data_IF_491380995996
#
_entry.id   IF_491380995996
#
_cell.length_a   1.000
_cell.length_b   1.000
_cell.length_c   1.000
_cell.angle_alpha   90.00
_cell.angle_beta   90.00
_cell.angle_gamma   90.00
#
_symmetry.space_group_name_H-M   'P 1'
#
loop_
_entity.id
_entity.type
_entity.pdbx_description
1 polymer ?
#
# COMPACT_ATOMS: atom_id res chain seq x y z
N UNK A 1 -8.72 -4.99 8.25
CA UNK A 1 -8.58 -5.77 9.37
C UNK A 1 -7.92 -4.40 10.04
N UNK A 2 -8.62 -3.91 11.62
CA UNK A 2 -7.83 -2.58 12.35
C UNK A 2 -6.46 -2.64 12.45
N UNK A 3 -5.66 -3.71 12.34
CA UNK A 3 -4.34 -4.45 13.08
C UNK A 3 -3.33 -3.69 11.20
N UNK A 4 -4.58 -4.12 10.24
CA UNK A 4 -3.65 -4.08 8.84
C UNK A 4 -3.13 -2.60 8.39
N UNK A 5 -5.18 -1.62 8.79
CA UNK A 5 -4.90 -0.08 8.60
C UNK A 5 -3.65 0.34 9.48
N UNK A 6 -3.62 -0.06 10.75
CA UNK A 6 -2.24 0.48 11.80
C UNK A 6 -0.94 -0.07 11.33
N UNK A 7 -0.67 -1.20 10.64
CA UNK A 7 0.59 -1.19 9.94
C UNK A 7 0.91 -0.53 8.45
N UNK A 8 0.08 -0.24 7.76
CA UNK A 8 -0.24 0.55 7.07
C UNK A 8 0.37 1.85 6.96
N UNK A 9 0.09 2.46 7.73
CA UNK A 9 0.41 4.08 8.57
C UNK A 9 2.05 3.94 9.10
N UNK A 10 2.16 2.60 9.76
CA UNK A 10 3.47 2.68 10.20
C UNK A 10 4.40 2.21 9.32
N UNK A 11 4.26 1.95 7.37
CA UNK A 11 5.34 1.08 7.04
C UNK A 11 6.23 2.28 6.43
N UNK A 12 7.42 2.19 6.77
CA UNK A 12 8.66 2.80 6.79
C UNK A 12 9.64 2.18 5.65
N UNK A 13 9.77 0.59 5.22
CA UNK A 13 10.31 -0.08 4.05
C UNK A 13 9.26 -0.60 3.43
N UNK A 14 9.48 -0.56 1.98
CA UNK A 14 8.65 -2.03 1.33
C UNK A 14 9.35 -2.43 0.42
N UNK A 15 9.48 -3.60 0.89
CA UNK A 15 10.38 -4.80 -0.01
C UNK A 15 8.99 -4.96 -1.27
N UNK A 16 9.53 -4.69 -2.39
CA UNK A 16 8.90 -5.24 -3.61
C UNK A 16 9.14 -6.02 -4.27
N UNK A 17 8.68 -7.25 -4.94
CA UNK A 17 8.92 -8.17 -5.44
C UNK A 17 9.39 -7.27 -7.20
N UNK A 18 10.13 -7.59 -7.90
CA UNK A 18 10.04 -7.32 -9.34
C UNK A 18 8.65 -7.65 -10.18
N UNK A 19 8.86 -8.93 -10.28
CA UNK A 19 8.25 -8.94 -10.99
C UNK A 19 6.13 -9.53 -10.88
N UNK A 20 5.29 -9.27 -11.46
CA UNK A 20 4.34 -9.26 -11.21
C UNK A 20 3.80 -7.36 -10.33
N UNK A 21 5.05 -7.00 -9.87
CA UNK A 21 5.01 -5.69 -9.10
C UNK A 21 5.19 -4.97 -9.56
N UNK A 22 6.66 -4.53 -9.89
CA UNK A 22 7.05 -3.48 -10.87
C UNK A 22 6.89 -3.78 -12.37
N UNK A 23 7.04 -4.96 -13.07
CA UNK A 23 6.23 -5.39 -13.65
C UNK A 23 5.63 -6.50 -13.68
N UNK A 24 4.70 -6.01 -15.28
CA UNK A 24 3.48 -7.36 -15.02
C UNK A 24 3.82 -8.82 -15.49
N UNK A 25 2.92 -9.20 -15.33
CA UNK A 25 3.49 -10.87 -15.86
C UNK A 25 3.71 -11.15 -17.41
N UNK A 26 3.46 -10.48 -17.85
CA UNK A 26 4.19 -9.97 -19.91
C UNK A 26 5.56 -10.07 -19.86
N UNK A 27 5.71 -10.35 -20.96
CA UNK A 27 6.97 -10.33 -22.06
C UNK A 27 6.68 -8.97 -22.91
N UNK A 28 7.57 -8.19 -23.37
CA UNK A 28 7.60 -7.49 -24.15
C UNK A 28 8.89 -7.88 -25.31
N UNK A 29 8.96 -7.75 -26.41
CA UNK A 29 9.61 -7.77 -27.37
C UNK A 29 10.92 -5.96 -27.10
N UNK A 30 12.43 -6.71 -27.00
CA UNK A 30 13.37 -5.70 -26.82
C UNK A 30 13.77 -5.78 -28.11
N UNK A 31 14.71 -6.54 -28.42
CA UNK A 31 15.58 -6.80 -29.77
C UNK A 31 15.79 -7.64 -30.63
N UNK A 32 15.89 -7.48 -31.85
CA UNK A 32 16.48 -8.56 -32.88
C UNK A 32 17.70 -8.80 -33.23
N UNK A 33 18.26 -9.41 -32.90
CA UNK A 33 20.12 -9.69 -33.28
C UNK A 33 20.07 -10.23 -34.47
N UNK A 34 20.49 -10.39 -35.78
CA UNK A 34 20.21 -11.11 -36.36
C UNK A 34 21.67 -12.15 -36.49
N UNK A 35 22.11 -12.96 -37.27
CA UNK A 35 23.47 -13.80 -37.18
C UNK A 35 23.45 -14.11 -38.31
N UNK A 36 25.00 -15.18 -38.40
CA UNK A 36 25.60 -15.74 -39.63
C UNK A 36 24.92 -15.08 -40.75
N UNK A 37 25.16 -13.59 -41.20
CA UNK A 37 25.14 -12.80 -42.33
C UNK A 37 23.15 -12.81 -42.63
N UNK A 38 22.81 -13.26 -42.31
CA UNK A 38 20.88 -13.30 -42.64
C UNK A 38 20.42 -11.66 -42.47
N UNK A 39 19.67 -11.72 -42.79
CA UNK A 39 19.09 -10.12 -42.95
C UNK A 39 18.13 -9.59 -41.69
N UNK A 40 18.16 -8.85 -40.94
CA UNK A 40 17.04 -8.27 -40.14
C UNK A 40 15.77 -8.81 -40.44
N UNK A 41 15.01 -8.55 -41.79
CA UNK A 41 14.08 -8.18 -42.26
C UNK A 41 13.48 -9.84 -42.69
N UNK A 42 14.49 -10.43 -42.99
CA UNK A 42 13.94 -11.74 -43.11
C UNK A 42 13.74 -12.69 -41.86
N UNK A 43 14.35 -12.43 -40.93
CA UNK A 43 13.85 -12.69 -39.22
C UNK A 43 12.93 -12.05 -39.00
N UNK A 44 12.36 -11.03 -38.92
CA UNK A 44 11.44 -10.46 -39.00
C UNK A 44 10.28 -10.99 -39.68
N UNK A 45 10.24 -11.45 -41.17
CA UNK A 45 9.11 -11.53 -41.62
C UNK A 45 8.98 -13.07 -41.27
N UNK A 46 9.98 -13.92 -41.20
CA UNK A 46 9.61 -15.48 -40.44
C UNK A 46 8.77 -15.44 -39.09
N UNK A 47 9.38 -14.09 -37.97
CA UNK A 47 8.37 -13.96 -36.97
C UNK A 47 6.84 -13.76 -36.96
N UNK A 48 7.03 -12.60 -38.16
CA UNK A 48 5.79 -12.54 -38.66
C UNK A 48 4.79 -13.45 -39.05
N UNK A 49 5.33 -14.37 -39.59
CA UNK A 49 4.64 -15.82 -40.44
C UNK A 49 4.57 -16.77 -39.12
N UNK A 50 5.17 -17.02 -38.47
CA UNK A 50 5.13 -17.93 -36.98
C UNK A 50 3.84 -17.47 -36.38
N UNK A 51 4.04 -15.96 -36.10
CA UNK A 51 3.26 -15.21 -35.22
C UNK A 51 1.57 -15.33 -35.81
N UNK A 52 1.53 -15.25 -37.53
CA UNK A 52 0.03 -15.40 -37.98
C UNK A 52 -0.29 -16.87 -37.97
N UNK A 53 0.54 -17.83 -37.87
CA UNK A 53 0.65 -18.95 -38.14
C UNK A 53 0.06 -19.57 -36.40
N UNK A 54 0.26 -19.47 -35.79
CA UNK A 54 -0.30 -19.66 -34.09
C UNK A 54 -1.92 -19.05 -33.32
N UNK A 55 -2.49 -19.88 -33.67
CA UNK A 55 -3.70 -19.50 -33.15
C UNK A 55 -3.84 -19.80 -31.38
N UNK A 56 -2.85 -20.23 -30.77
CA UNK A 56 -2.73 -19.77 -29.38
C UNK A 56 -1.38 -19.56 -28.68
N UNK A 57 -0.87 -18.67 -29.20
CA UNK A 57 0.39 -17.97 -29.21
C UNK A 57 0.35 -17.64 -27.58
N UNK A 58 1.42 -18.40 -26.70
CA UNK A 58 2.13 -18.41 -25.42
C UNK A 58 2.73 -16.96 -25.00
N UNK A 59 2.80 -16.47 -24.37
CA UNK A 59 3.41 -15.17 -23.92
C UNK A 59 4.50 -14.45 -24.34
N UNK A 60 5.53 -15.29 -24.67
CA UNK A 60 6.83 -14.95 -25.59
C UNK A 60 6.29 -14.81 -27.09
N UNK A 61 5.80 -15.50 -27.66
CA UNK A 61 5.21 -15.36 -29.31
C UNK A 61 4.07 -13.98 -28.78
N UNK A 62 3.20 -13.82 -27.85
CA UNK A 62 2.27 -12.78 -28.11
C UNK A 62 3.60 -11.34 -28.15
N UNK A 63 4.59 -11.30 -27.10
CA UNK A 63 4.96 -10.88 -27.17
C UNK A 63 6.05 -10.26 -28.09
N UNK A 64 6.52 -11.16 -29.07
CA UNK A 64 7.06 -11.00 -30.48
C UNK A 64 5.73 -10.75 -31.08
N UNK A 65 4.52 -11.02 -31.49
CA UNK A 65 4.13 -10.81 -32.20
C UNK A 65 3.23 -8.91 -32.12
N UNK A 66 3.40 -8.36 -30.71
CA UNK A 66 3.06 -7.36 -30.13
C UNK A 66 4.31 -5.95 -31.15
N UNK A 67 5.57 -6.94 -30.86
CA UNK A 67 6.31 -6.11 -31.52
C UNK A 67 6.97 -5.60 -33.01
N UNK A 68 6.99 -7.03 -33.23
CA UNK A 68 6.77 -7.38 -35.20
C UNK A 68 5.93 -7.35 -35.93
N UNK A 69 4.30 -7.49 -35.52
CA UNK A 69 3.66 -7.38 -35.99
C UNK A 69 3.50 -8.78 -36.20
N UNK A 70 1.96 -9.31 -37.20
CA UNK A 70 1.60 -10.40 -38.23
C UNK A 70 1.97 -10.03 -39.61
N UNK A 71 2.19 -11.16 -40.23
CA UNK A 71 2.18 -11.19 -41.65
C UNK A 71 0.63 -10.50 -42.28
N UNK A 72 0.75 -9.74 -42.70
CA UNK A 72 -0.26 -9.17 -44.07
C UNK A 72 -0.36 -10.56 -44.92
N UNK A 73 -0.17 -11.05 -45.38
CA UNK A 73 -0.26 -12.38 -46.07
C UNK A 73 0.58 -13.57 -45.53
N UNK A 74 -0.37 -14.49 -44.83
CA UNK A 74 0.04 -15.41 -44.05
C UNK A 74 0.82 -16.73 -45.51
N UNK A 75 2.20 -17.38 -44.98
CA UNK A 75 2.46 -19.12 -45.60
C UNK A 75 1.50 -20.05 -45.43
N UNK A 76 1.72 -21.32 -45.68
CA UNK A 76 0.49 -22.13 -45.61
C UNK A 76 0.99 -22.60 -45.24
N UNK A 77 0.58 -23.12 -44.08
CA UNK A 77 1.71 -24.11 -43.26
C UNK A 77 1.40 -25.50 -43.50
N UNK A 78 2.23 -26.30 -43.50
CA UNK A 78 2.47 -27.58 -44.19
C UNK A 78 2.20 -28.43 -42.31
N UNK A 79 3.44 -28.17 -41.92
CA UNK A 79 3.29 -29.06 -40.45
C UNK A 79 3.61 -28.05 -39.22
N UNK A 80 2.91 -28.33 -38.41
CA UNK A 80 3.44 -27.39 -36.67
C UNK A 80 4.12 -28.53 -36.05
N UNK A 81 4.82 -27.62 -34.91
CA UNK A 81 5.18 -28.45 -33.75
C UNK A 81 4.77 -27.38 -32.76
N UNK A 82 3.88 -27.33 -31.94
CA UNK A 82 3.20 -26.61 -30.89
C UNK A 82 4.79 -26.87 -29.62
N UNK A 83 4.75 -25.64 -29.10
CA UNK A 83 5.49 -25.17 -27.70
C UNK A 83 5.16 -26.10 -26.79
N UNK A 84 5.99 -26.77 -26.22
CA UNK A 84 5.85 -28.19 -24.67
C UNK A 84 7.53 -27.41 -24.28
N UNK A 85 6.92 -27.50 -22.75
CA UNK A 85 7.94 -27.27 -21.63
C UNK A 85 8.93 -28.47 -21.93
N UNK A 86 8.44 -29.71 -22.58
CA UNK A 86 9.67 -30.59 -22.33
C UNK A 86 10.44 -30.26 -23.71
N UNK A 87 10.28 -29.79 -24.63
CA UNK A 87 10.75 -29.77 -26.16
C UNK A 87 11.01 -28.29 -26.07
N UNK A 88 10.94 -27.28 -25.49
CA UNK A 88 11.82 -26.02 -25.38
C UNK A 88 11.58 -25.38 -26.26
N UNK A 89 10.54 -25.61 -27.90
CA UNK A 89 10.47 -25.05 -28.75
C UNK A 89 9.36 -25.00 -29.74
N UNK A 90 9.52 -24.60 -30.63
CA UNK A 90 8.25 -24.61 -31.13
C UNK A 90 8.96 -24.20 -32.87
N UNK A 91 7.94 -24.87 -34.03
CA UNK A 91 8.28 -25.11 -35.14
C UNK A 91 6.98 -24.98 -36.31
N UNK A 92 7.10 -24.50 -37.43
CA UNK A 92 6.39 -24.34 -38.81
C UNK A 92 6.89 -24.58 -39.92
N UNK A 93 6.38 -25.22 -40.49
CA UNK A 93 6.91 -25.59 -42.19
C UNK A 93 5.88 -25.52 -42.87
N UNK A 94 6.21 -24.20 -43.84
CA UNK A 94 5.65 -24.13 -44.65
C UNK A 94 6.22 -23.75 -46.79
N UNK A 95 4.88 -23.81 -47.03
CA UNK A 95 5.00 -24.34 -48.81
C UNK A 95 5.71 -23.21 -49.20
N UNK A 96 5.95 -22.06 -48.78
CA UNK A 96 6.35 -20.66 -49.45
C UNK A 96 7.84 -20.66 -49.12
N UNK A 97 7.87 -20.53 -47.56
CA UNK A 97 8.72 -20.12 -46.51
C UNK A 97 9.68 -21.17 -45.61
N UNK A 98 9.71 -22.41 -46.38
CA UNK A 98 10.73 -23.32 -45.72
C UNK A 98 10.48 -23.93 -44.16
N UNK A 99 11.55 -24.19 -43.43
CA UNK A 99 11.49 -24.58 -42.28
C UNK A 99 11.82 -23.67 -41.09
N UNK A 100 10.81 -23.37 -40.20
CA UNK A 100 11.44 -22.48 -38.72
C UNK A 100 11.08 -22.76 -37.51
N UNK A 101 11.93 -22.54 -36.77
CA UNK A 101 11.93 -22.81 -35.75
C UNK A 101 12.71 -21.84 -34.61
N UNK A 102 11.88 -21.78 -33.62
CA UNK A 102 12.22 -20.94 -32.34
C UNK A 102 11.82 -21.59 -31.18
N UNK A 103 12.78 -21.33 -30.27
CA UNK A 103 13.07 -22.00 -28.79
C UNK A 103 14.18 -21.51 -28.23
N UNK A 104 14.34 -22.21 -27.29
CA UNK A 104 15.42 -22.03 -25.99
C UNK A 104 17.08 -22.20 -26.74
N UNK A 105 17.67 -21.21 -26.70
CA UNK A 105 19.15 -21.30 -27.56
C UNK A 105 19.73 -22.67 -27.12
N UNK A 106 20.24 -22.71 -25.82
CA UNK A 106 20.43 -24.09 -25.40
C UNK A 106 20.15 -25.58 -25.86
N UNK A 107 18.92 -25.44 -26.42
CA UNK A 107 18.21 -26.56 -26.81
C UNK A 107 18.69 -26.71 -28.41
N UNK A 108 17.95 -25.13 -29.28
CA UNK A 108 18.33 -25.39 -30.33
C UNK A 108 19.74 -24.83 -31.38
N UNK A 109 20.70 -24.80 -30.82
CA UNK A 109 21.71 -24.51 -30.90
C UNK A 109 22.46 -26.28 -30.39
N UNK A 110 22.20 -26.73 -29.54
CA UNK A 110 22.89 -28.24 -29.77
C UNK A 110 22.26 -28.77 -31.00
N UNK A 111 21.55 -29.00 -31.35
CA UNK A 111 20.56 -29.78 -32.40
C UNK A 111 21.43 -29.68 -33.77
N UNK A 112 22.55 -28.57 -33.88
CA UNK A 112 23.43 -28.07 -35.07
C UNK A 112 25.03 -28.19 -34.79
N UNK A 113 25.67 -28.88 -35.71
CA UNK A 113 27.32 -29.04 -35.55
C UNK A 113 27.73 -27.78 -35.83
N UNK A 114 27.41 -27.47 -36.09
CA UNK A 114 27.76 -25.85 -37.02
C UNK A 114 28.02 -24.95 -35.92
N UNK A 115 29.66 -24.72 -36.19
CA UNK A 115 30.15 -23.30 -35.88
C UNK A 115 29.39 -21.97 -35.37
N UNK A 116 28.48 -21.78 -36.24
CA UNK A 116 27.44 -21.07 -36.67
C UNK A 116 26.30 -21.14 -35.22
N UNK A 117 25.76 -22.27 -35.10
CA UNK A 117 25.31 -22.50 -33.79
C UNK A 117 26.00 -22.82 -32.76
N UNK A 118 27.24 -23.01 -32.47
CA UNK A 118 27.88 -22.72 -31.37
C UNK A 118 27.92 -21.09 -30.48
N UNK A 119 28.51 -20.50 -31.65
CA UNK A 119 28.48 -19.33 -31.79
C UNK A 119 27.07 -18.23 -31.31
N UNK A 120 25.87 -18.74 -31.70
CA UNK A 120 24.54 -18.22 -31.66
C UNK A 120 24.41 -18.83 -30.00
N UNK A 121 24.99 -20.21 -29.60
CA UNK A 121 24.26 -20.24 -27.98
C UNK A 121 25.64 -19.43 -27.44
N UNK A 122 26.93 -18.99 -26.89
CA UNK A 122 27.75 -18.57 -26.58
C UNK A 122 27.01 -17.18 -26.10
N UNK A 123 26.86 -16.24 -27.63
CA UNK A 123 25.91 -14.97 -27.45
C UNK A 123 24.74 -14.67 -26.92
N UNK A 124 24.32 -16.02 -27.55
CA UNK A 124 22.45 -16.08 -26.75
C UNK A 124 22.74 -16.43 -24.70
N UNK A 125 23.59 -16.87 -24.22
CA UNK A 125 24.70 -17.45 -23.26
C UNK A 125 24.86 -15.29 -22.17
N UNK A 126 25.69 -14.67 -23.60
CA UNK A 126 26.04 -13.73 -22.71
C UNK A 126 24.97 -12.69 -22.78
N UNK A 127 23.70 -12.59 -23.49
CA UNK A 127 22.72 -11.34 -23.60
C UNK A 127 22.11 -11.97 -22.17
N UNK A 128 21.58 -13.34 -22.30
CA UNK A 128 20.58 -13.70 -20.98
C UNK A 128 21.62 -13.69 -19.68
N UNK A 129 22.83 -13.75 -19.78
CA UNK A 129 23.22 -13.53 -18.23
C UNK A 129 23.38 -11.55 -18.15
N UNK A 130 22.47 -11.01 -18.84
CA UNK A 130 22.04 -9.44 -18.07
C UNK A 130 20.78 -9.45 -17.45
N UNK A 131 20.35 -11.08 -17.87
CA UNK A 131 18.81 -10.91 -17.00
C UNK A 131 17.66 -10.64 -18.37
N UNK A 132 17.97 -11.03 -19.23
CA UNK A 132 16.79 -10.98 -20.52
C UNK A 132 16.75 -12.49 -20.90
N UNK A 133 15.59 -12.47 -21.27
CA UNK A 133 14.73 -13.43 -22.19
C UNK A 133 15.66 -14.14 -23.53
N UNK A 134 16.21 -14.77 -23.98
CA UNK A 134 16.61 -14.87 -25.47
C UNK A 134 15.99 -15.91 -25.71
N UNK A 135 15.12 -15.88 -26.79
CA UNK A 135 15.01 -17.09 -27.75
C UNK A 135 15.73 -17.14 -29.08
N UNK A 136 16.42 -18.37 -29.83
CA UNK A 136 16.88 -18.22 -30.79
C UNK A 136 15.88 -18.92 -32.30
N UNK A 137 15.54 -17.96 -33.16
CA UNK A 137 15.34 -18.18 -34.38
C UNK A 137 16.19 -18.99 -35.20
N UNK A 138 15.67 -19.95 -35.74
CA UNK A 138 16.85 -20.59 -37.19
C UNK A 138 16.03 -21.47 -38.27
N UNK A 139 16.16 -21.74 -39.13
CA UNK A 139 15.82 -22.87 -40.39
C UNK A 139 16.53 -24.11 -39.69
N UNK A 140 14.85 -25.03 -39.96
CA UNK A 140 14.78 -26.57 -39.59
C UNK A 140 15.91 -27.01 -41.28
N UNK A 141 16.57 -27.86 -40.76
CA UNK A 141 17.32 -28.86 -42.13
C UNK A 141 15.85 -29.89 -42.65
N UNK A 142 15.06 -30.19 -41.41
CA UNK A 142 14.23 -30.81 -41.88
C UNK A 142 12.68 -30.10 -41.69
N UNK A 143 11.74 -31.10 -42.32
CA UNK A 143 10.60 -30.36 -42.27
C UNK A 143 10.13 -30.74 -40.48
N UNK A 144 9.23 -29.81 -40.19
CA UNK A 144 8.65 -29.57 -38.58
C UNK A 144 7.85 -30.53 -38.21
N UNK A 145 7.79 -31.95 -38.09
CA UNK A 145 6.57 -32.61 -37.34
C UNK A 145 6.64 -32.83 -35.65
N UNK A 146 5.30 -33.35 -35.42
CA UNK A 146 4.91 -33.21 -33.72
C UNK A 146 5.90 -34.40 -33.07
N UNK A 147 6.57 -35.18 -33.85
CA UNK A 147 7.39 -36.11 -33.54
C UNK A 147 8.95 -36.31 -32.80
N UNK A 148 9.11 -35.38 -33.95
CA UNK A 148 10.26 -35.14 -34.48
C UNK A 148 11.68 -34.06 -33.61
N UNK A 149 12.49 -34.42 -33.61
CA UNK A 149 13.77 -33.56 -33.37
C UNK A 149 13.92 -32.14 -34.67
N UNK A 150 14.14 -30.84 -34.47
CA UNK A 150 14.50 -29.49 -35.39
C UNK A 150 15.53 -30.23 -36.37
N UNK A 151 16.33 -31.36 -36.74
CA UNK A 151 17.11 -31.97 -37.88
C UNK A 151 18.08 -30.60 -37.48
N UNK A 152 19.10 -30.54 -37.88
CA UNK A 152 20.15 -29.64 -38.27
C UNK A 152 19.45 -28.30 -37.98
N UNK A 153 19.46 -27.33 -36.94
CA UNK A 153 19.53 -25.89 -37.01
C UNK A 153 20.32 -25.10 -37.87
N UNK A 154 19.97 -24.02 -38.52
CA UNK A 154 20.71 -22.91 -39.16
C UNK A 154 19.98 -22.13 -38.03
N UNK A 155 21.15 -21.15 -37.65
CA UNK A 155 20.85 -19.77 -36.75
C UNK A 155 20.54 -18.82 -37.39
N UNK A 156 19.46 -18.46 -37.32
CA UNK A 156 19.16 -17.27 -38.12
C UNK A 156 19.06 -15.37 -37.14
N UNK A 157 18.64 -15.95 -35.83
CA UNK A 157 18.39 -14.62 -35.16
C UNK A 157 18.10 -15.20 -34.00
N UNK A 158 18.80 -13.92 -32.79
CA UNK A 158 18.55 -14.18 -31.54
C UNK A 158 17.52 -13.00 -31.42
N UNK A 159 16.43 -13.46 -30.78
CA UNK A 159 15.12 -12.89 -30.51
C UNK A 159 15.29 -12.39 -28.88
N UNK A 160 15.79 -10.84 -28.79
CA UNK A 160 15.83 -10.88 -27.28
C UNK A 160 14.01 -10.04 -26.41
N UNK A 161 14.17 -10.89 -25.44
CA UNK A 161 12.37 -10.73 -24.85
C UNK A 161 12.87 -9.55 -23.35
N UNK A 162 12.44 -8.94 -22.94
CA UNK A 162 11.94 -8.41 -22.02
C UNK A 162 11.04 -8.27 -20.98
N UNK A 163 10.76 -8.04 -19.40
CA UNK A 163 9.49 -7.94 -18.91
C UNK A 163 8.92 -6.71 -19.10
N UNK A 164 7.97 -6.38 -19.38
CA UNK A 164 6.77 -5.01 -19.75
C UNK A 164 7.38 -4.46 -18.15
N UNK A 165 7.71 -3.45 -18.07
CA UNK A 165 7.56 -3.04 -16.90
C UNK A 165 6.09 -1.76 -17.09
N UNK A 166 5.73 -1.56 -15.73
CA UNK A 166 4.09 -0.81 -15.44
C UNK A 166 4.54 0.29 -15.75
N UNK A 167 3.80 0.93 -16.44
CA UNK A 167 3.58 2.49 -16.68
C UNK A 167 3.37 3.22 -15.60
N UNK A 168 3.22 2.84 -14.25
CA UNK A 168 2.66 3.40 -12.79
C UNK A 168 3.53 3.24 -12.04
N UNK A 169 4.50 2.21 -12.62
CA UNK A 169 5.88 1.63 -10.84
C UNK A 169 6.66 2.83 -11.02
N UNK A 170 7.07 3.69 -12.01
CA UNK A 170 7.87 4.81 -11.67
C UNK A 170 7.56 5.93 -10.95
N UNK A 171 6.29 6.37 -11.02
CA UNK A 171 5.71 7.53 -10.16
C UNK A 171 4.97 7.18 -8.49
N UNK A 172 4.88 5.80 -8.66
CA UNK A 172 4.72 4.82 -7.59
C UNK A 172 6.02 4.32 -6.76
N UNK A 173 6.76 4.55 -7.23
CA UNK A 173 8.72 4.67 -6.66
C UNK A 173 8.79 6.02 -6.02
N UNK A 174 8.09 7.10 -7.13
CA UNK A 174 8.51 8.58 -6.62
C UNK A 174 7.61 8.78 -5.41
N UNK A 175 6.55 8.41 -5.45
CA UNK A 175 5.66 8.83 -4.42
C UNK A 175 6.19 8.56 -2.91
N UNK A 176 6.44 6.90 -3.15
CA UNK A 176 7.20 6.28 -1.57
C UNK A 176 8.22 7.15 -1.31
N UNK A 177 9.29 7.33 -1.50
CA UNK A 177 10.37 8.37 -1.78
C UNK A 177 9.97 9.52 -1.12
N UNK A 178 8.77 10.31 -1.66
CA UNK A 178 8.35 11.93 -0.91
C UNK A 178 7.86 11.65 0.15
N UNK A 179 7.21 10.00 0.43
CA UNK A 179 6.73 9.92 1.78
C UNK A 179 7.67 9.57 2.94
N UNK A 180 9.19 9.26 2.67
CA UNK A 180 9.77 8.90 3.15
C UNK A 180 9.64 7.61 3.93
N UNK A 181 9.71 7.01 2.34
CA UNK A 181 9.22 5.50 2.56
C UNK A 181 10.26 4.56 1.45
N UNK A 182 11.14 3.79 2.27
CA UNK A 182 12.38 3.24 1.71
C UNK A 182 12.16 2.02 0.89
N UNK A 183 12.24 1.90 -0.37
CA UNK A 183 12.15 0.67 -1.13
C UNK A 183 13.59 0.21 -1.88
N UNK A 184 12.94 -1.22 -1.39
CA UNK A 184 13.66 -2.57 -1.76
C UNK A 184 13.07 -3.48 -2.29
N UNK A 185 13.86 -3.56 -3.86
CA UNK A 185 13.39 -4.47 -5.04
C UNK A 185 14.31 -5.75 -4.22
N UNK A 186 13.20 -6.85 -4.31
CA UNK A 186 14.16 -8.25 -4.07
C UNK A 186 13.18 -9.04 -4.85
N UNK A 187 14.15 -9.92 -5.72
CA UNK A 187 13.95 -11.06 -6.92
C UNK A 187 14.57 -11.94 -6.58
N UNK A 188 14.32 -13.19 -7.48
CA UNK A 188 14.94 -14.26 -7.95
C UNK A 188 15.45 -13.79 -9.17
N UNK A 189 15.42 -13.39 -9.45
CA UNK A 189 15.67 -13.11 -11.05
C UNK A 189 18.04 -12.50 -11.23
N UNK A 190 18.04 -12.33 -11.92
CA UNK A 190 19.71 -11.88 -12.24
C UNK A 190 19.64 -10.40 -11.28
N UNK A 191 20.78 -10.27 -10.23
CA UNK A 191 20.89 -8.96 -9.76
C UNK A 191 20.69 -7.81 -10.69
N UNK A 192 21.66 -8.37 -12.04
CA UNK A 192 22.27 -7.26 -13.07
C UNK A 192 20.72 -6.73 -13.68
N UNK A 193 19.99 -7.78 -14.09
CA UNK A 193 18.32 -7.29 -14.68
C UNK A 193 17.41 -6.75 -13.80
N UNK A 194 17.51 -7.03 -12.44
CA UNK A 194 16.88 -6.55 -11.43
C UNK A 194 17.28 -5.04 -11.09
N UNK A 195 18.71 -4.37 -11.38
CA UNK A 195 19.62 -3.29 -11.29
C UNK A 195 18.63 -2.62 -12.62
N UNK A 196 18.73 -3.53 -13.56
CA UNK A 196 18.69 -2.54 -14.81
C UNK A 196 17.30 -1.91 -14.50
N UNK A 197 15.85 -2.52 -14.35
CA UNK A 197 14.66 -2.24 -14.09
C UNK A 197 14.50 -1.35 -13.61
N UNK A 198 15.39 -1.49 -12.25
CA UNK A 198 15.19 -0.13 -10.85
C UNK A 198 15.99 1.19 -11.82
N UNK A 199 17.19 1.26 -12.49
CA UNK A 199 17.50 2.01 -13.01
C UNK A 199 16.65 2.93 -13.75
N UNK A 200 16.39 2.03 -14.53
CA UNK A 200 14.77 2.48 -15.89
C UNK A 200 13.80 3.23 -15.22
N UNK A 201 13.29 3.09 -14.23
CA UNK A 201 12.15 3.39 -13.20
C UNK A 201 12.82 4.84 -12.32
N UNK A 202 14.08 5.10 -12.34
CA UNK A 202 14.50 6.49 -11.97
C UNK A 202 15.03 5.80 -10.40
N UNK A 203 14.92 4.78 -10.13
CA UNK A 203 15.76 4.63 -8.48
C UNK A 203 17.20 4.26 -8.55
N UNK A 204 17.89 5.28 -7.86
CA UNK A 204 19.04 5.16 -7.49
C UNK A 204 19.36 4.60 -6.33
N UNK A 205 19.74 3.42 -6.80
CA UNK A 205 19.79 2.53 -5.89
C UNK A 205 21.21 1.68 -5.53
N UNK A 206 21.87 2.51 -6.03
CA UNK A 206 23.49 1.84 -6.03
C UNK A 206 24.31 0.85 -6.95
N UNK A 207 24.97 -0.01 -6.43
CA UNK A 207 25.13 -1.06 -7.11
C UNK A 207 24.08 -2.97 -6.77
N UNK A 208 23.45 -3.18 -7.69
CA UNK A 208 22.51 -4.64 -7.31
C UNK A 208 23.50 -5.88 -6.84
N UNK A 209 22.85 -6.23 -5.51
CA UNK A 209 23.38 -7.18 -4.88
C UNK A 209 22.97 -8.32 -5.13
N UNK A 210 23.86 -9.60 -6.00
CA UNK A 210 23.34 -11.14 -5.48
C UNK A 210 23.36 -11.58 -4.50
N UNK A 211 22.68 -11.86 -4.15
CA UNK A 211 22.18 -12.39 -2.81
C UNK A 211 22.50 -13.95 -2.23
N UNK A 212 23.65 -15.15 -3.32
CA UNK A 212 24.15 -15.35 -3.05
C UNK A 212 25.27 -15.55 -2.91
N UNK A 213 25.68 -14.10 -2.66
CA UNK A 213 27.56 -13.63 -2.14
C UNK A 213 27.42 -13.63 -1.23
N UNK A 214 26.34 -12.92 -0.36
CA UNK A 214 26.32 -12.41 0.48
C UNK A 214 26.78 -13.25 2.04
N UNK A 215 27.60 -12.56 2.72
CA UNK A 215 27.70 -14.18 3.86
C UNK A 215 26.98 -13.77 4.45
N UNK A 216 26.67 -15.11 5.46
CA UNK A 216 25.51 -14.86 6.76
C UNK A 216 25.87 -14.22 7.91
N UNK A 217 26.95 -13.45 8.02
CA UNK A 217 27.91 -13.11 9.11
C UNK A 217 27.53 -11.44 8.93
N UNK A 218 27.51 -11.04 7.24
CA UNK A 218 27.03 -9.58 6.71
C UNK A 218 25.97 -9.43 6.55
N UNK A 219 24.91 -10.50 6.66
CA UNK A 219 23.67 -10.79 5.94
C UNK A 219 22.46 -9.42 6.53
N UNK A 220 22.79 -9.18 7.28
CA UNK A 220 21.38 -7.95 8.10
C UNK A 220 22.13 -6.54 7.56
N UNK A 221 23.56 -6.39 7.73
CA UNK A 221 24.13 -5.08 7.37
C UNK A 221 24.03 -4.94 5.59
N UNK A 222 24.45 -5.68 4.98
CA UNK A 222 23.88 -5.84 3.57
C UNK A 222 22.75 -5.63 3.02
N UNK A 223 21.75 -6.36 4.19
CA UNK A 223 20.21 -6.34 3.74
C UNK A 223 19.72 -4.74 4.23
N UNK A 224 20.16 -3.81 5.33
CA UNK A 224 20.11 -2.63 5.66
C UNK A 224 20.33 -2.00 4.43
N UNK A 225 21.62 -1.77 4.30
CA UNK A 225 22.64 -0.86 3.42
C UNK A 225 21.76 -0.86 2.24
N UNK A 226 22.06 -1.75 1.55
CA UNK A 226 21.20 -2.13 0.19
C UNK A 226 19.71 -2.13 -0.31
N UNK A 227 19.78 -1.37 -1.68
CA UNK A 227 17.92 -1.26 -2.50
C UNK A 227 17.87 -2.38 -3.14
N UNK A 228 18.51 -3.04 -3.71
CA UNK A 228 18.22 -4.39 -4.75
C UNK A 228 19.08 -5.25 -4.98
N UNK A 229 18.20 -6.48 -5.00
CA UNK A 229 18.58 -7.72 -4.45
C UNK A 229 18.12 -8.40 -5.55
N UNK A 230 19.25 -9.30 -6.45
CA UNK A 230 18.75 -10.53 -7.55
C UNK A 230 19.35 -12.21 -6.94
N UNK A 231 18.76 -12.62 -7.29
CA UNK A 231 19.12 -14.19 -6.95
C UNK A 231 18.57 -14.57 -5.83
N UNK A 232 17.69 -14.14 -4.94
CA UNK A 232 17.07 -14.34 -3.47
C UNK A 232 16.03 -15.24 -3.62
N UNK A 233 16.50 -16.67 -2.69
CA UNK A 233 15.25 -17.33 -2.20
C UNK A 233 14.07 -16.97 -1.73
N UNK A 234 13.36 -18.07 -1.39
CA UNK A 234 12.30 -17.63 -0.67
C UNK A 234 12.48 -17.52 1.09
N UNK A 235 13.52 -18.37 1.10
CA UNK A 235 13.62 -18.58 2.25
C UNK A 235 14.74 -17.35 3.02
N UNK A 236 15.77 -16.84 2.13
CA UNK A 236 16.53 -15.03 2.12
C UNK A 236 15.43 -14.44 2.23
N UNK A 237 13.96 -13.89 1.39
CA UNK A 237 13.29 -13.16 1.27
C UNK A 237 12.79 -12.85 2.39
N UNK A 238 12.27 -14.22 3.27
CA UNK A 238 12.00 -14.30 4.41
C UNK A 238 12.89 -13.73 5.64
N UNK A 239 14.27 -13.99 5.80
CA UNK A 239 15.17 -13.70 6.50
C UNK A 239 15.15 -12.06 6.51
N UNK A 240 15.31 -11.42 4.95
CA UNK A 240 15.43 -9.97 4.64
C UNK A 240 14.25 -9.33 5.49
N UNK A 241 13.19 -9.98 5.16
CA UNK A 241 11.79 -9.16 6.35
C UNK A 241 12.45 -9.25 7.63
N UNK A 242 12.97 -10.56 8.20
CA UNK A 242 12.87 -10.42 9.74
C UNK A 242 14.53 -9.17 9.84
N UNK A 243 15.34 -9.14 9.18
CA UNK A 243 16.20 -8.82 9.71
C UNK A 243 16.19 -7.22 9.54
N UNK A 244 15.20 -6.87 8.71
CA UNK A 244 14.89 -5.05 8.34
C UNK A 244 13.56 -5.04 9.93
N UNK A 245 12.96 -5.85 10.19
CA UNK A 245 12.23 -5.56 11.34
C UNK A 245 13.27 -5.57 12.81
N UNK A 246 14.52 -6.56 12.55
CA UNK A 246 15.26 -6.31 13.78
C UNK A 246 16.01 -5.65 14.18
N UNK A 247 16.38 -4.79 13.15
CA UNK A 247 16.38 -3.05 12.38
C UNK A 247 15.50 -1.91 13.20
N UNK A 248 14.70 -2.34 13.55
CA UNK A 248 13.06 -1.35 13.95
C UNK A 248 12.43 -0.79 12.79
N UNK A 249 12.51 -1.28 11.87
CA UNK A 249 11.64 -1.07 10.82
C UNK A 249 10.13 -1.37 10.61
N UNK A 250 9.51 -1.07 10.00
CA UNK A 250 8.09 -1.35 9.84
C UNK A 250 8.29 -1.89 8.44
N UNK A 251 7.95 -3.09 8.23
CA UNK A 251 8.25 -4.03 6.83
C UNK A 251 6.54 -4.32 5.81
N UNK A 252 6.54 -3.26 4.86
CA UNK A 252 5.39 -3.95 3.91
C UNK A 252 6.37 -5.05 2.77
N UNK A 253 5.44 -6.10 2.54
CA UNK A 253 6.18 -7.23 1.54
C UNK A 253 5.12 -7.11 0.70
N UNK A 254 5.64 -6.92 -0.97
CA UNK A 254 4.62 -6.99 -1.87
C UNK A 254 5.18 -8.42 -2.99
N UNK A 255 4.14 -9.16 -3.33
CA UNK A 255 4.67 -10.26 -4.37
C UNK A 255 2.89 -11.03 -4.79
N UNK A 256 3.58 -11.62 -5.53
CA UNK A 256 2.26 -12.73 -6.52
C UNK A 256 2.24 -13.95 -6.89
N UNK A 257 3.93 -14.42 -6.40
CA UNK A 257 4.42 -15.77 -6.31
C UNK A 257 4.27 -16.51 -5.41
N UNK A 258 4.35 -17.55 -5.34
CA UNK A 258 4.35 -19.07 -4.14
C UNK A 258 5.56 -18.75 -3.33
N UNK A 259 6.82 -18.07 -4.06
CA UNK A 259 7.68 -17.72 -3.46
C UNK A 259 8.04 -17.14 -2.54
N UNK A 260 6.75 -15.93 -2.57
CA UNK A 260 6.82 -14.95 -1.72
C UNK A 260 6.23 -15.16 -0.32
N UNK A 261 4.91 -16.04 -0.10
CA UNK A 261 3.95 -16.98 0.42
C UNK A 261 4.61 -16.41 1.97
N UNK A 262 6.12 -16.91 2.46
CA UNK A 262 6.89 -17.17 3.56
C UNK A 262 7.02 -15.56 4.04
N UNK A 263 7.37 -14.26 2.83
CA UNK A 263 8.22 -13.07 3.67
C UNK A 263 6.83 -11.95 3.61
N UNK A 264 5.73 -12.56 2.71
CA UNK A 264 4.09 -11.68 2.91
C UNK A 264 3.67 -12.27 4.17
N UNK A 265 3.80 -13.62 4.74
CA UNK A 265 3.47 -13.85 6.29
C UNK A 265 4.09 -13.54 6.96
N UNK A 266 5.49 -13.30 7.20
CA UNK A 266 5.87 -12.68 8.42
C UNK A 266 6.32 -11.31 8.42
N UNK A 267 6.08 -10.23 7.00
CA UNK A 267 5.98 -8.67 7.60
C UNK A 267 4.73 -8.55 8.21
N UNK A 268 5.64 -7.37 8.30
CA UNK A 268 3.97 -5.90 9.32
C UNK A 268 2.97 -6.15 8.04
N UNK A 269 3.13 -5.71 7.14
CA UNK A 269 2.08 -5.80 6.14
C UNK A 269 2.55 -6.62 4.73
N UNK A 270 1.69 -7.58 4.49
CA UNK A 270 1.85 -8.29 3.10
C UNK A 270 0.66 -7.88 2.39
N UNK A 271 1.15 -7.62 1.09
CA UNK A 271 0.82 -6.96 0.60
C UNK A 271 0.82 -7.82 -1.20
N UNK A 272 -0.68 -8.54 -1.40
CA UNK A 272 -0.54 -9.49 -2.71
C UNK A 272 -1.05 -8.68 -3.87
N UNK A 273 -0.47 -9.24 -4.78
CA UNK A 273 -1.59 -8.79 -6.49
C UNK A 273 -2.81 -9.47 -6.30
N UNK A 274 -3.77 -9.08 -7.18
CA UNK A 274 -5.07 -9.64 -7.11
C UNK A 274 -4.88 -10.99 -8.45
N UNK A 275 -3.99 -10.76 -9.50
CA UNK A 275 -3.59 -12.06 -10.34
C UNK A 275 -2.46 -12.64 -9.46
N UNK A 276 -2.30 -12.41 -8.67
CA UNK A 276 -1.48 -13.10 -7.68
C UNK A 276 -2.07 -14.91 -7.24
N UNK A 277 -1.35 -15.96 -6.71
CA UNK A 277 -1.62 -17.49 -6.38
C UNK A 277 -2.49 -17.55 -5.38
N UNK A 278 -3.18 -18.35 -5.27
CA UNK A 278 -4.69 -18.55 -4.10
C UNK A 278 -3.67 -18.46 -3.13
N UNK A 279 -2.20 -18.82 -3.21
CA UNK A 279 -1.49 -19.08 -1.86
C UNK A 279 -1.21 -18.10 -1.33
N UNK A 280 -0.58 -17.27 -1.94
CA UNK A 280 -0.25 -15.32 -1.79
C UNK A 280 -1.27 -14.54 -1.74
N UNK A 281 -2.33 -14.92 -1.91
CA UNK A 281 -3.66 -13.89 -1.67
C UNK A 281 -4.07 -14.47 -0.18
N UNK A 282 -4.35 -15.33 0.45
CA UNK A 282 -4.89 -16.19 1.50
C UNK A 282 -3.99 -15.78 2.46
N UNK A 283 -2.90 -15.65 2.41
CA UNK A 283 -1.65 -15.03 3.82
C UNK A 283 -1.55 -13.91 3.80
N UNK A 284 -1.56 -13.24 2.07
CA UNK A 284 -1.82 -11.40 2.51
C UNK A 284 -2.89 -10.75 3.29
N UNK A 285 -2.28 -9.86 4.12
CA UNK A 285 -3.08 -8.70 4.82
C UNK A 285 -3.93 -7.92 4.02
N UNK A 286 -3.30 -7.32 2.75
CA UNK A 286 -4.27 -6.94 1.85
C UNK A 286 -4.07 -7.68 0.10
N UNK A 287 -4.88 -7.71 -0.39
CA UNK A 287 -5.08 -7.46 -2.10
C UNK A 287 -5.28 -6.50 -3.01
N UNK A 288 -4.54 -6.39 -3.79
CA UNK A 288 -4.75 -5.02 -4.93
C UNK A 288 -5.72 -6.08 -5.66
N UNK A 289 -6.84 -5.64 -5.86
CA UNK A 289 -7.72 -6.19 -6.70
C UNK A 289 -7.65 -5.67 -8.28
N UNK A 290 -7.15 -4.67 -8.34
CA UNK A 290 -6.78 -3.96 -9.42
C UNK A 290 -5.95 -4.37 -10.16
N UNK A 291 -4.60 -5.12 -9.43
CA UNK A 291 -3.66 -5.18 -9.69
C UNK A 291 -2.34 -3.97 -10.26
N UNK A 292 -2.88 -2.81 -9.50
CA UNK A 292 -2.13 -1.73 -9.91
C UNK A 292 -1.13 -1.63 -8.60
N UNK A 293 0.15 -1.48 -8.67
CA UNK A 293 0.94 -0.89 -7.73
C UNK A 293 0.54 0.72 -7.51
N UNK A 294 -0.07 0.81 -8.34
CA UNK A 294 -0.26 2.51 -8.08
C UNK A 294 -1.63 2.81 -6.57
N UNK A 295 -1.97 1.63 -6.62
CA UNK A 295 -3.18 1.65 -5.60
C UNK A 295 -2.52 1.81 -4.07
N UNK A 296 -0.90 1.00 -3.92
CA UNK A 296 -0.37 0.86 -2.64
C UNK A 296 -0.23 2.04 -2.01
N UNK A 297 0.28 3.34 -2.76
CA UNK A 297 0.64 4.96 -2.38
C UNK A 297 -1.05 5.09 -1.91
N UNK A 298 -1.89 5.64 -1.97
CA UNK A 298 -3.19 5.12 -1.60
C UNK A 298 -3.50 4.83 -0.35
N UNK A 299 -3.61 4.02 -0.30
CA UNK A 299 -3.81 2.69 0.86
C UNK A 299 -2.79 2.69 2.14
N UNK A 300 -1.50 3.33 1.81
CA UNK A 300 -1.33 3.70 2.84
C UNK A 300 -1.30 5.04 3.31
N UNK A 301 -1.61 6.07 2.77
CA UNK A 301 -2.36 7.16 2.71
C UNK A 301 -3.32 7.62 3.55
N UNK A 302 -4.07 6.25 3.09
CA UNK A 302 -5.63 6.25 4.15
C UNK A 302 -5.14 6.18 5.18
N UNK A 303 -4.25 4.75 5.61
CA UNK A 303 -4.34 4.67 6.65
C UNK A 303 -2.92 5.03 7.94
N UNK A 304 -2.46 6.25 7.19
CA UNK A 304 -1.97 7.60 7.93
C UNK A 304 -3.06 8.66 8.36
N UNK A 305 -4.09 8.31 7.29
CA UNK A 305 -5.51 9.59 7.83
C UNK A 305 -5.97 9.12 9.04
N UNK A 306 -6.08 7.62 8.82
CA UNK A 306 -7.45 7.00 9.83
C UNK A 306 -6.59 7.39 11.00
N UNK A 307 -5.14 6.77 11.07
CA UNK A 307 -4.64 6.57 12.61
C UNK A 307 -4.42 7.91 13.27
N UNK A 308 -3.91 9.23 12.26
CA UNK A 308 -4.03 10.64 13.13
C UNK A 308 -5.29 11.09 13.38
N UNK A 309 -6.21 10.46 12.55
CA UNK A 309 -7.37 11.18 12.99
C UNK A 309 -7.92 10.81 14.17
N UNK A 310 -7.66 9.18 14.06
CA UNK A 310 -7.96 8.13 15.86
C UNK A 310 -7.00 9.06 17.01
N UNK A 311 -5.69 9.73 16.96
CA UNK A 311 -5.64 9.86 18.00
C UNK A 311 -6.05 11.24 18.13
N UNK A 312 -6.27 12.54 17.32
CA UNK A 312 -7.02 13.68 17.86
C UNK A 312 -8.17 13.38 18.21
N UNK A 313 -9.06 12.49 17.82
CA UNK A 313 -10.34 12.16 18.42
C UNK A 313 -10.37 11.28 19.60
N UNK A 314 -9.47 10.78 20.00
CA UNK A 314 -8.97 10.24 21.34
C UNK A 314 -8.18 11.23 22.50
N UNK A 315 -7.78 12.05 22.11
CA UNK A 315 -7.11 13.06 23.16
C UNK A 315 -8.22 14.17 23.32
N UNK A 316 -9.20 14.32 22.89
CA UNK A 316 -10.88 15.41 23.25
C UNK A 316 -11.53 14.07 23.55
N UNK A 317 -12.10 13.06 23.53
CA UNK A 317 -12.36 12.00 24.12
C UNK A 317 -12.45 11.65 25.40
N UNK A 318 -11.00 11.47 25.41
CA UNK A 318 -10.19 11.19 27.02
C UNK A 318 -10.16 12.50 27.74
N UNK A 319 -9.66 13.50 27.05
CA UNK A 319 -9.93 14.95 28.39
C UNK A 319 -11.36 15.28 28.53
N UNK A 320 -12.28 14.65 27.85
CA UNK A 320 -13.62 14.99 28.54
C UNK A 320 -13.66 13.77 30.14
N UNK A 321 -13.41 12.58 29.76
CA UNK A 321 -13.49 11.10 30.51
C UNK A 321 -12.71 12.03 31.80
N UNK A 322 -11.23 12.35 31.80
CA UNK A 322 -10.19 12.91 32.93
C UNK A 322 -10.89 14.07 33.66
N UNK A 323 -11.76 14.96 33.09
CA UNK A 323 -12.22 15.85 33.93
C UNK A 323 -13.42 15.68 34.28
N UNK A 324 -14.18 14.76 34.05
CA UNK A 324 -15.16 14.28 34.16
C UNK A 324 -15.20 13.54 35.54
N UNK A 325 -14.06 12.85 35.54
CA UNK A 325 -14.02 12.44 36.61
C UNK A 325 -13.44 12.73 37.83
N UNK A 326 -12.07 13.74 37.37
CA UNK A 326 -11.91 14.82 38.94
C UNK A 326 -12.50 15.70 38.93
N UNK A 327 -13.66 15.99 37.87
CA UNK A 327 -14.59 16.79 38.53
C UNK A 327 -15.85 16.39 39.87
N UNK A 328 -15.75 14.75 39.24
CA UNK A 328 -16.90 13.94 40.49
C UNK A 328 -16.03 13.84 41.91
N UNK A 329 -14.56 13.32 41.49
CA UNK A 329 -14.01 13.48 42.69
C UNK A 329 -13.85 14.93 43.67
N UNK A 330 -14.00 15.53 43.25
CA UNK A 330 -13.81 16.87 43.81
C UNK A 330 -15.20 17.22 44.54
N UNK A 331 -16.03 16.74 43.68
CA UNK A 331 -17.80 17.02 43.88
C UNK A 331 -17.75 16.25 45.24
N UNK A 332 -17.47 15.14 45.25
CA UNK A 332 -17.35 14.55 46.46
C UNK A 332 -16.61 14.65 47.50
N UNK A 333 -15.15 14.64 47.27
CA UNK A 333 -14.54 15.22 48.33
C UNK A 333 -14.75 16.50 49.33
N UNK A 334 -14.86 17.80 48.58
CA UNK A 334 -15.53 18.99 49.08
C UNK A 334 -17.13 19.00 49.43
N UNK A 335 -17.70 17.51 49.33
CA UNK A 335 -19.16 17.42 50.11
C UNK A 335 -20.08 18.43 49.41
N UNK A 336 -20.09 18.88 48.11
CA UNK A 336 -20.67 19.97 47.31
C UNK A 336 -21.42 19.82 46.55
N UNK A 337 -23.24 20.25 45.75
CA UNK A 337 -23.54 19.47 44.49
C UNK A 337 -22.52 19.70 43.57
N UNK A 338 -23.01 18.76 42.67
CA UNK A 338 -22.66 18.75 41.28
C UNK A 338 -23.30 20.06 40.38
N UNK A 339 -21.95 20.60 39.52
CA UNK A 339 -21.87 21.77 39.32
C UNK A 339 -23.16 22.05 37.70
N UNK A 340 -23.31 21.01 37.12
CA UNK A 340 -23.55 20.88 35.88
C UNK A 340 -25.19 20.16 35.76
N UNK A 341 -25.88 20.60 35.24
CA UNK A 341 -27.19 19.37 34.59
C UNK A 341 -26.83 18.45 33.55
N UNK A 342 -27.19 17.66 33.30
CA UNK A 342 -27.33 16.99 32.31
C UNK A 342 -27.61 17.48 31.00
N UNK A 343 -27.78 18.14 31.02
CA UNK A 343 -28.28 18.69 29.47
C UNK A 343 -26.97 19.85 28.86
N UNK A 344 -26.30 20.47 30.23
CA UNK A 344 -25.43 21.53 30.21
C UNK A 344 -24.04 20.34 29.58
N UNK A 345 -23.68 19.49 30.04
CA UNK A 345 -22.61 18.33 29.67
C UNK A 345 -22.97 17.56 28.19
N UNK A 346 -24.54 17.44 28.11
CA UNK A 346 -24.38 16.91 26.27
C UNK A 346 -24.51 18.03 25.40
N UNK A 347 -25.27 19.36 25.77
CA UNK A 347 -24.50 19.88 24.62
C UNK A 347 -23.27 20.30 24.45
N UNK A 348 -22.55 20.75 25.55
CA UNK A 348 -20.74 20.95 25.56
C UNK A 348 -20.39 19.95 24.91
N UNK A 349 -20.51 18.79 25.50
CA UNK A 349 -20.16 17.43 24.87
C UNK A 349 -20.22 17.46 23.09
N UNK A 350 -21.69 17.99 22.71
CA UNK A 350 -21.85 18.16 20.98
C UNK A 350 -20.85 18.81 20.31
N UNK A 351 -21.00 20.03 21.06
CA UNK A 351 -20.20 21.36 20.37
C UNK A 351 -18.31 21.21 20.55
N UNK A 352 -17.99 20.89 21.49
CA UNK A 352 -16.53 20.86 21.88
C UNK A 352 -16.09 19.12 21.86
N UNK A 353 -16.91 18.35 21.27
CA UNK A 353 -16.25 17.03 20.66
C UNK A 353 -16.55 16.17 19.64
N UNK A 354 -17.97 16.22 20.31
CA UNK A 354 -18.35 15.14 19.16
C UNK A 354 -18.65 16.15 17.51
N UNK A 355 -19.19 17.21 17.26
CA UNK A 355 -19.33 17.71 15.98
C UNK A 355 -17.76 17.84 15.41
N UNK A 356 -16.56 18.59 16.32
CA UNK A 356 -15.74 19.00 16.00
C UNK A 356 -14.40 17.68 16.06
N UNK A 357 -14.51 17.20 16.77
CA UNK A 357 -13.86 15.05 16.29
C UNK A 357 -14.05 14.63 14.97
N UNK A 358 -15.84 14.87 14.81
CA UNK A 358 -15.92 14.29 13.77
C UNK A 358 -15.34 15.15 11.81
N UNK A 359 -15.46 16.31 11.99
CA UNK A 359 -14.83 17.37 11.11
C UNK A 359 -13.51 17.30 11.14
N UNK A 360 -12.70 17.38 12.18
CA UNK A 360 -11.34 16.96 12.42
C UNK A 360 -10.57 15.95 11.62
N UNK A 361 -11.79 14.81 11.47
CA UNK A 361 -11.65 13.58 11.12
C UNK A 361 -11.54 13.22 9.39
N UNK A 362 -12.19 14.01 8.64
CA UNK A 362 -12.07 14.27 7.37
C UNK A 362 -11.20 14.41 6.58
N UNK A 363 -10.27 15.92 7.14
CA UNK A 363 -9.32 16.08 6.35
C UNK A 363 -8.34 14.91 5.89
N UNK A 364 -7.42 14.68 5.08
CA UNK A 364 -6.09 13.78 4.95
C UNK A 364 -5.33 14.12 5.87
N UNK A 365 -4.45 13.75 6.26
CA UNK A 365 -3.25 13.30 7.26
C UNK A 365 -2.08 12.62 6.57
N UNK A 366 -0.92 13.57 6.27
CA UNK A 366 0.25 12.21 5.72
C UNK A 366 1.41 11.89 6.84
N UNK A 367 0.73 12.79 7.98
CA UNK A 367 1.95 12.08 9.09
C UNK A 367 1.88 10.82 8.90
N UNK A 368 3.26 10.77 9.32
CA UNK A 368 3.92 9.35 9.61
C UNK A 368 3.79 8.77 11.36
N UNK A 369 2.56 7.74 10.95
CA UNK A 369 2.30 7.46 12.43
C UNK A 369 3.53 7.11 13.53
N UNK A 370 3.28 7.44 14.77
CA UNK A 370 4.52 7.07 15.88
C UNK A 370 4.05 6.20 16.81
N UNK A 371 5.17 5.46 17.15
CA UNK A 371 4.84 4.44 18.09
C UNK A 371 4.54 5.11 19.36
N UNK A 372 3.58 4.08 20.59
CA UNK A 372 3.50 4.74 21.77
C UNK A 372 2.07 5.70 21.70
N UNK A 373 1.08 5.34 20.66
CA UNK A 373 -0.09 6.38 20.90
C UNK A 373 -0.78 6.13 22.64
N UNK A 374 -0.90 5.62 23.17
CA UNK A 374 -1.76 5.44 24.57
C UNK A 374 -0.89 6.33 25.12
N UNK A 375 0.71 6.29 25.31
CA UNK A 375 1.38 6.93 25.72
C UNK A 375 1.11 8.87 25.71
N UNK A 376 1.28 9.12 24.54
CA UNK A 376 0.78 10.18 23.73
C UNK A 376 -0.68 10.93 24.03
N UNK A 377 -1.24 10.19 23.73
CA UNK A 377 -2.91 10.59 24.01
C UNK A 377 -3.11 11.21 26.00
N UNK A 378 -2.63 9.99 26.70
CA UNK A 378 -2.17 9.93 27.95
C UNK A 378 -1.35 11.21 28.45
N UNK A 379 -0.34 11.97 28.09
CA UNK A 379 0.84 12.90 28.00
C UNK A 379 0.18 13.78 28.14
N UNK A 380 -0.95 14.45 26.55
CA UNK A 380 -1.99 15.47 26.62
C UNK A 380 -3.21 15.30 26.96
N UNK A 381 -3.99 14.47 27.16
CA UNK A 381 -5.52 14.57 27.95
C UNK A 381 -5.42 14.47 29.13
N UNK A 382 -4.21 14.35 30.15
CA UNK A 382 -4.32 14.11 31.93
C UNK A 382 -4.16 15.57 31.76
N UNK A 383 -3.30 16.04 31.60
CA UNK A 383 -2.34 17.65 32.17
C UNK A 383 -3.91 18.42 31.50
N UNK A 384 -4.66 18.51 30.57
CA UNK A 384 -5.28 19.05 29.33
C UNK A 384 -6.68 18.59 30.47
N UNK A 385 -7.75 17.74 30.73
CA UNK A 385 -8.42 17.17 31.81
C UNK A 385 -8.39 17.94 33.14
N UNK A 386 -7.27 17.65 33.66
CA UNK A 386 -7.17 18.18 35.07
C UNK A 386 -6.87 19.73 34.91
N UNK A 387 -6.92 20.57 34.12
CA UNK A 387 -6.62 21.91 33.85
C UNK A 387 -7.93 22.58 33.64
N UNK A 388 -9.31 21.74 33.09
CA UNK A 388 -10.47 22.09 32.90
C UNK A 388 -11.24 21.62 34.10
N UNK A 389 -11.29 20.55 34.79
CA UNK A 389 -11.84 20.26 35.76
C UNK A 389 -11.73 21.64 36.80
N UNK A 390 -10.20 21.67 37.25
CA UNK A 390 -9.64 22.72 38.38
C UNK A 390 -10.13 23.87 38.13
N UNK A 391 -9.95 24.52 36.63
CA UNK A 391 -10.82 25.67 35.88
C UNK A 391 -12.53 25.68 36.41
N UNK A 392 -13.13 24.73 36.08
CA UNK A 392 -14.24 24.98 36.51
C UNK A 392 -14.72 25.01 38.26
N UNK A 393 -14.07 23.72 38.46
CA UNK A 393 -14.54 23.54 39.90
C UNK A 393 -13.89 25.17 40.70
N UNK A 394 -13.16 25.63 40.64
CA UNK A 394 -12.71 26.65 41.34
C UNK A 394 -13.42 27.87 40.87
N UNK A 395 -13.97 28.40 39.34
CA UNK A 395 -15.04 28.95 39.44
C UNK A 395 -16.54 29.17 39.91
N UNK A 396 -16.80 27.68 40.14
CA UNK A 396 -17.81 26.78 40.95
C UNK A 396 -17.77 27.55 41.85
N UNK A 397 -16.73 27.38 42.96
CA UNK A 397 -16.24 27.51 44.43
C UNK A 397 -16.32 29.05 44.81
N UNK A 398 -15.81 29.95 43.82
CA UNK A 398 -15.38 31.11 44.00
C UNK A 398 -16.49 31.87 44.02
N UNK A 399 -17.94 31.47 43.12
CA UNK A 399 -19.06 32.52 42.87
C UNK A 399 -20.27 31.21 43.51
N UNK A 400 -19.98 30.72 44.59
CA UNK A 400 -21.05 29.76 45.06
C UNK A 400 -21.04 30.40 46.41
N UNK A 401 -22.10 30.14 47.29
CA UNK A 401 -22.50 30.84 48.68
C UNK A 401 -23.00 29.72 49.03
N UNK A 402 -22.11 29.44 50.51
CA UNK A 402 -22.41 28.70 51.63
C UNK A 402 -24.65 27.86 51.48
N UNK A 403 -25.20 28.98 51.63
CA UNK A 403 -26.64 29.06 52.20
C UNK A 403 -26.96 29.23 50.42
N UNK A 404 -27.65 29.35 49.31
CA UNK A 404 -27.45 29.94 48.02
C UNK A 404 -28.97 29.56 48.02
N UNK A 405 -29.36 30.93 47.47
CA UNK A 405 -30.86 31.15 46.67
C UNK A 405 -30.75 30.53 45.71
N UNK A 406 -32.06 29.42 44.92
CA UNK A 406 -32.01 29.32 44.52
C UNK A 406 -31.42 29.74 42.48
N UNK A 407 -31.15 31.10 42.88
CA UNK A 407 -30.67 31.96 41.60
C UNK A 407 -28.96 31.95 41.92
N UNK A 408 -28.68 32.28 43.57
CA UNK A 408 -27.38 32.07 43.36
C UNK A 408 -26.68 30.89 42.96
N UNK A 409 -27.63 29.27 43.40
CA UNK A 409 -27.08 28.33 42.56
C UNK A 409 -26.86 28.29 41.14
N UNK A 410 -27.97 29.10 40.91
CA UNK A 410 -28.02 29.43 39.27
C UNK A 410 -26.78 29.77 38.55
N UNK A 411 -26.78 31.02 39.11
CA UNK A 411 -25.62 31.74 39.10
C UNK A 411 -24.19 31.20 39.26
N UNK A 412 -23.71 30.08 39.92
CA UNK A 412 -22.51 29.03 40.58
C UNK A 412 -22.26 28.62 39.20
N UNK A 413 -23.56 27.61 38.65
CA UNK A 413 -23.52 26.78 38.15
C UNK A 413 -23.10 27.68 36.56
N UNK A 414 -23.60 28.47 35.77
CA UNK A 414 -23.21 29.19 34.75
C UNK A 414 -22.40 29.52 34.88
N UNK A 415 -21.47 30.14 35.77
CA UNK A 415 -20.23 30.62 36.10
C UNK A 415 -19.21 29.29 35.60
N UNK A 416 -19.25 28.72 36.01
CA UNK A 416 -18.70 27.08 36.64
C UNK A 416 -18.83 26.20 34.77
N UNK A 417 -20.20 26.67 34.33
CA UNK A 417 -19.86 26.38 32.64
C UNK A 417 -19.46 26.98 31.97
N UNK A 418 -19.07 28.42 31.73
CA UNK A 418 -18.50 29.00 31.20
C UNK A 418 -17.39 28.76 31.08
N UNK A 419 -16.64 28.88 32.21
CA UNK A 419 -15.41 28.31 32.81
C UNK A 419 -14.91 26.98 31.54
N UNK A 420 -16.27 25.97 31.60
CA UNK A 420 -15.71 24.49 31.37
C UNK A 420 -15.81 24.86 29.78
N UNK A 421 -16.48 25.44 29.22
CA UNK A 421 -16.58 25.92 27.34
C UNK A 421 -15.54 26.56 26.77
N UNK A 422 -14.61 27.68 27.94
CA UNK A 422 -13.64 28.25 27.52
C UNK A 422 -12.74 27.72 27.42
N UNK A 423 -12.52 26.40 28.37
CA UNK A 423 -11.39 25.60 28.80
C UNK A 423 -11.25 24.53 27.83
N UNK A 424 -12.73 23.91 27.91
CA UNK A 424 -12.82 23.17 26.43
C UNK A 424 -12.37 23.36 24.88
N UNK A 425 -12.63 24.44 24.78
CA UNK A 425 -12.59 25.28 23.15
C UNK A 425 -11.27 25.72 23.55
N UNK A 426 -10.75 25.87 24.48
CA UNK A 426 -9.10 25.78 24.41
C UNK A 426 -8.51 24.46 24.13
N UNK A 427 -8.83 23.39 24.49
CA UNK A 427 -8.36 22.11 24.12
C UNK A 427 -8.69 21.83 22.73
N UNK A 428 -9.62 22.38 22.42
CA UNK A 428 -10.24 21.55 21.31
C UNK A 428 -9.03 22.65 19.99
N UNK A 429 -8.79 24.16 20.55
CA UNK A 429 -7.99 24.78 19.67
C UNK A 429 -6.84 23.98 19.45
N UNK A 430 -6.37 23.62 20.68
CA UNK A 430 -5.08 23.11 20.49
C UNK A 430 -4.57 21.80 19.82
N UNK A 431 -5.82 20.95 19.89
CA UNK A 431 -5.73 19.33 18.86
C UNK A 431 -5.95 20.14 17.57
N UNK A 432 -6.57 21.05 16.96
CA UNK A 432 -7.60 21.39 15.99
C UNK A 432 -6.05 22.19 15.14
N UNK A 433 -4.82 22.46 15.46
CA UNK A 433 -3.60 22.67 14.79
C UNK A 433 -2.94 21.51 13.66
N UNK A 434 -2.40 21.80 12.84
CA UNK A 434 -1.99 23.52 12.57
C UNK A 434 -3.32 24.26 11.90
N UNK A 435 -3.81 25.69 12.07
CA UNK A 435 -4.58 25.98 12.14
C UNK A 435 -4.96 26.24 10.50
N UNK A 436 -6.38 26.03 9.71
CA UNK A 436 -6.82 26.72 8.83
C UNK A 436 -7.94 26.93 8.84
N UNK A 437 -7.93 28.19 7.97
CA UNK A 437 -8.68 29.21 8.22
C UNK A 437 -10.11 28.49 8.61
N UNK A 438 -11.18 27.31 7.71
CA UNK A 438 -11.91 26.63 8.17
C UNK A 438 -11.76 25.81 9.90
N UNK A 439 -10.83 25.75 10.09
CA UNK A 439 -10.63 25.40 11.43
C UNK A 439 -11.11 26.66 12.85
N UNK A 440 -10.88 27.26 12.20
CA UNK A 440 -10.92 29.00 12.98
C UNK A 440 -12.42 28.77 13.36
N UNK A 441 -13.13 28.57 12.15
CA UNK A 441 -14.55 28.81 11.72
C UNK A 441 -15.07 27.93 12.56
N UNK A 442 -14.79 26.87 12.69
CA UNK A 442 -15.16 25.80 13.77
C UNK A 442 -15.35 25.62 14.89
N UNK A 443 -13.93 26.13 15.13
CA UNK A 443 -13.72 26.68 16.85
C UNK A 443 -14.91 27.63 16.89
N UNK A 444 -14.83 28.70 16.51
CA UNK A 444 -15.76 30.23 16.51
C UNK A 444 -17.15 30.03 16.42
N UNK A 445 -17.59 29.00 15.51
CA UNK A 445 -18.56 28.14 15.80
C UNK A 445 -19.42 27.69 17.21
N UNK A 446 -18.34 26.74 17.38
CA UNK A 446 -18.46 26.26 18.73
C UNK A 446 -18.80 27.09 19.52
N UNK A 447 -17.76 27.90 20.19
CA UNK A 447 -18.04 28.91 20.91
C UNK A 447 -19.14 29.84 20.79
N UNK A 448 -19.60 30.09 19.83
CA UNK A 448 -20.48 30.51 19.67
C UNK A 448 -22.27 30.02 20.04
N UNK A 449 -22.21 28.89 19.60
CA UNK A 449 -23.72 27.72 19.65
C UNK A 449 -22.93 27.46 21.57
N UNK A 450 -22.06 27.35 22.13
CA UNK A 450 -22.42 26.91 23.86
C UNK A 450 -22.08 27.91 24.45
N UNK A 451 -22.23 29.56 23.93
CA UNK A 451 -22.36 30.74 24.76
C UNK A 451 -24.01 30.53 25.34
N UNK A 452 -23.85 30.86 26.90
CA UNK A 452 -25.00 30.72 27.32
C UNK A 452 -25.88 32.18 26.77
N UNK A 453 -27.17 32.38 26.40
CA UNK A 453 -27.77 33.10 25.60
C UNK A 453 -28.23 34.34 27.05
N UNK A 454 -28.49 35.46 26.55
CA UNK A 454 -28.95 36.59 27.71
C UNK A 454 -30.04 36.20 28.18
N UNK A 455 -31.01 35.82 26.95
CA UNK A 455 -32.74 35.23 27.28
C UNK A 455 -32.95 34.43 28.24
N UNK A 456 -31.73 33.22 28.41
CA UNK A 456 -32.10 32.29 29.44
C UNK A 456 -32.27 33.02 31.33
N UNK A 457 -31.48 34.42 31.33
CA UNK A 457 -31.85 34.43 32.71
C UNK A 457 -32.81 35.61 32.86
N UNK A 458 -34.21 35.59 31.82
CA UNK A 458 -34.94 36.31 31.89
C UNK A 458 -36.37 35.62 32.17
N UNK A 459 -36.47 34.39 31.81
CA UNK A 459 -37.79 33.37 32.10
C UNK A 459 -37.81 32.76 33.50
N UNK A 460 -37.90 33.37 34.36
CA UNK A 460 -38.70 32.48 35.53
C UNK A 460 -39.28 33.67 36.54
N UNK A 461 -40.52 34.17 35.70
CA UNK A 461 -41.94 33.77 36.68
C UNK A 461 -43.28 33.92 35.26
N UNK A 462 -44.28 33.13 35.73
CA UNK A 462 -45.56 32.86 35.55
C UNK A 462 -46.36 32.01 34.49
N UNK A 463 -45.59 31.16 34.70
CA UNK A 463 -46.57 29.27 34.59
C UNK A 463 -47.10 28.87 35.56
N UNK A 464 -47.61 28.58 36.27
CA UNK A 464 -48.06 27.78 37.51
C UNK A 464 -48.95 27.46 36.25
N UNK A 465 -48.49 25.90 35.75
CA UNK A 465 -48.99 25.49 34.43
C UNK A 465 -50.17 24.07 35.67
N UNK A 466 -51.07 24.20 35.72
CA UNK A 466 -51.74 23.12 36.27
C UNK A 466 -51.69 21.90 35.44
N UNK A 467 -51.27 20.64 36.09
CA UNK A 467 -50.87 19.26 35.85
C UNK A 467 -52.19 18.80 36.13
N UNK A 468 -53.05 18.36 34.52
CA UNK A 468 -53.98 17.81 35.30
C UNK A 468 -53.87 16.60 35.31
N UNK A 469 -54.30 15.93 36.62
CA UNK A 469 -53.99 14.25 36.70
C UNK A 469 -54.98 13.45 35.51
N UNK A 470 -54.37 12.68 35.42
CA UNK A 470 -54.82 11.46 34.46
C UNK A 470 -55.87 10.94 35.42
N UNK A 471 -57.42 10.64 34.66
CA UNK A 471 -58.04 9.59 35.43
C UNK A 471 -57.66 8.10 35.24
N UNK A 472 -57.63 7.35 36.38
CA UNK A 472 -57.27 6.59 36.91
C UNK A 472 -58.53 5.17 36.67
N UNK A 473 -58.63 4.85 35.11
CA UNK A 473 -59.44 4.20 34.39
C UNK A 473 -59.10 2.49 35.27
N UNK A 474 -59.97 2.03 36.27
CA UNK A 474 -60.30 0.49 36.51
C UNK A 474 -60.87 -0.28 35.48
N UNK A 475 -60.08 -1.63 35.52
CA UNK A 475 -61.11 -2.51 34.35
C UNK A 475 -62.29 -3.08 34.80
N UNK A 476 -63.53 -2.69 34.97
CA UNK A 476 -64.30 -3.90 34.93
C UNK A 476 -64.65 -4.58 34.05
N UNK A 477 -64.31 -6.07 34.43
CA UNK A 477 -65.25 -7.29 34.14
C UNK A 477 -64.66 -8.16 32.79
#
# INVERSE_FOLDING_TARGET
ELPAIEGLARVDVVCADKTGTLTENAMAFGSLEALGGHGEEEAREALRQLGAADDAPNSSMAAIVDGVGRAERPWTVTARQPFTSAKKWSGMSFAEGGDWVLGAPDVLASSGSSRAAAAAGERAQEIASTGLRVLLLGRAGAEVTAEGAPGEVDPVALVVLEQKIRPDAAGTLEYFRNQGVEVKVISGDNADSVGAVTRSLGMDSGAPVDARRIPDADFDGVVNESHVFGRVTPQQKRAMVSALQGAGHTVAMTGDGVNDVLALKDADLGVAMGSGTAATRSVAKIVLLDDKFATLPHVVGEGRRVLGNIERVANLFLTKTIYSSILAILVLLFAVPFPFQPIHVTITGWFTIGIPAFILSLPPNNERARDGFVGRVMRFGFPAGAVVAVASFATFMAVRDPHPTAQQAAQASTAALVALIVSATWVLATVARPYEWWKIALIGLCLLYTSPSPRDSGCSSSTRGTWRRWPSGRPRA
#
